data_IF_785366396093
#
_entry.id   IF_785366396093
#
_cell.length_a   1.000
_cell.length_b   1.000
_cell.length_c   1.000
_cell.angle_alpha   90.00
_cell.angle_beta   90.00
_cell.angle_gamma   90.00
#
_symmetry.space_group_name_H-M   'P 1'
#
loop_
_entity.id
_entity.type
_entity.pdbx_description
1 polymer ?
#
# COMPACT_ATOMS: atom_id res chain seq x y z
N UNK A 1 8.35 0.76 11.91
CA UNK A 1 6.89 0.98 11.38
C UNK A 1 5.96 -0.18 12.62
N UNK A 2 6.23 -1.31 11.50
CA UNK A 2 5.28 -2.30 12.05
C UNK A 2 4.39 -1.97 13.27
N UNK A 3 5.12 -2.86 14.29
CA UNK A 3 5.26 -2.53 15.91
C UNK A 3 4.13 -1.26 16.40
N UNK A 4 4.53 -0.15 15.83
CA UNK A 4 3.74 0.89 16.42
C UNK A 4 2.39 1.25 15.84
N UNK A 5 2.17 0.39 14.12
CA UNK A 5 1.05 0.09 13.92
C UNK A 5 -0.08 -0.92 14.67
N UNK A 6 1.03 -2.23 14.60
CA UNK A 6 0.14 -3.18 15.40
C UNK A 6 -0.24 -2.83 16.99
N UNK A 7 0.39 -2.41 17.95
CA UNK A 7 0.32 -2.06 19.18
C UNK A 7 0.85 -0.56 19.90
N UNK A 8 1.08 0.71 19.15
CA UNK A 8 0.97 1.72 19.71
C UNK A 8 -0.42 2.03 19.74
N UNK A 9 -0.41 3.82 20.02
CA UNK A 9 -1.43 4.50 20.06
C UNK A 9 -2.27 4.62 18.86
N UNK A 10 -3.85 4.31 18.80
CA UNK A 10 -4.67 4.33 17.89
C UNK A 10 -5.39 5.53 17.38
N UNK A 11 -4.56 6.07 16.65
CA UNK A 11 -4.11 7.43 16.07
C UNK A 11 -3.72 7.42 14.99
N UNK A 12 -3.93 6.36 14.01
CA UNK A 12 -3.39 5.90 12.25
C UNK A 12 -4.69 5.34 11.86
N UNK A 13 -4.54 5.73 10.70
CA UNK A 13 -5.10 4.88 9.67
C UNK A 13 -3.95 4.60 8.43
N UNK A 14 -4.50 3.41 7.38
CA UNK A 14 -3.77 3.32 6.17
C UNK A 14 -4.31 3.70 5.85
N UNK A 15 -3.94 3.89 4.19
CA UNK A 15 -4.15 4.07 2.59
C UNK A 15 -2.98 2.79 2.18
N UNK A 16 -3.45 2.45 1.73
CA UNK A 16 -2.54 1.22 0.72
C UNK A 16 -2.39 0.77 -0.60
N UNK A 17 -1.70 1.72 -1.31
CA UNK A 17 -1.44 1.57 -2.98
C UNK A 17 -1.75 0.19 -3.15
N UNK A 18 -2.34 -1.11 -3.57
CA UNK A 18 -1.93 -2.28 -4.56
C UNK A 18 -1.94 -2.00 -5.90
N UNK A 19 -0.61 -2.56 -6.60
CA UNK A 19 -0.67 -2.66 -8.12
C UNK A 19 -1.27 -4.34 -8.21
N UNK A 20 -1.92 -4.61 -9.39
CA UNK A 20 -2.73 -5.42 -9.81
C UNK A 20 -1.78 -6.66 -10.50
N UNK A 21 -1.11 -5.79 -11.69
CA UNK A 21 -0.21 -6.30 -12.13
C UNK A 21 1.61 -6.14 -11.76
N UNK A 22 2.47 -6.87 -11.67
CA UNK A 22 3.84 -6.06 -11.47
C UNK A 22 4.34 -5.75 -13.02
N UNK A 23 5.40 -5.46 -13.27
CA UNK A 23 6.31 -5.26 -14.40
C UNK A 23 6.92 -6.24 -14.67
N UNK A 24 7.45 -7.33 -13.55
CA UNK A 24 8.52 -7.53 -13.82
C UNK A 24 7.45 -9.04 -12.56
N UNK A 25 7.49 -10.26 -12.73
CA UNK A 25 7.01 -11.18 -11.97
C UNK A 25 8.28 -12.29 -11.89
N UNK A 26 8.64 -13.10 -10.62
CA UNK A 26 9.74 -13.93 -10.80
C UNK A 26 8.99 -15.43 -9.93
N UNK A 27 9.24 -16.27 -9.99
CA UNK A 27 9.10 -17.61 -9.38
C UNK A 27 9.71 -18.27 -9.27
N UNK A 28 9.88 -18.16 -7.71
CA UNK A 28 10.68 -19.12 -6.22
C UNK A 28 10.85 -20.76 -7.18
N UNK A 29 12.39 -20.18 -7.57
CA UNK A 29 12.27 -22.13 -7.57
C UNK A 29 12.27 -22.65 -6.46
N UNK A 30 12.75 -23.90 -6.85
CA UNK A 30 12.98 -25.14 -5.74
C UNK A 30 14.29 -25.15 -5.44
N UNK A 31 15.21 -25.13 -3.86
CA UNK A 31 16.24 -25.24 -3.70
C UNK A 31 16.67 -26.46 -3.24
N UNK A 32 16.85 -27.86 -3.43
CA UNK A 32 17.70 -29.02 -3.41
C UNK A 32 17.68 -29.73 -2.42
N UNK A 33 18.28 -28.56 -1.05
CA UNK A 33 18.75 -29.24 0.31
C UNK A 33 18.05 -27.94 1.00
N UNK A 34 16.95 -26.98 0.96
CA UNK A 34 15.73 -26.13 2.05
C UNK A 34 16.52 -26.10 2.95
N UNK A 35 17.56 -25.48 3.04
CA UNK A 35 18.44 -24.57 3.94
C UNK A 35 17.66 -23.95 5.18
N UNK A 36 16.77 -23.05 4.26
CA UNK A 36 16.06 -21.78 4.75
C UNK A 36 14.69 -22.53 5.23
N UNK A 37 14.18 -23.07 4.68
CA UNK A 37 13.00 -24.29 5.16
C UNK A 37 12.03 -23.09 4.14
N UNK A 38 12.04 -22.38 2.81
CA UNK A 38 11.65 -22.03 2.35
C UNK A 38 10.64 -22.76 0.71
N UNK A 39 11.07 -23.67 0.77
CA UNK A 39 10.60 -25.04 -0.55
C UNK A 39 9.20 -24.99 -0.60
N UNK A 40 8.47 -24.48 0.95
CA UNK A 40 6.99 -24.27 0.21
C UNK A 40 6.18 -23.20 -0.18
N UNK A 41 6.95 -22.29 -0.68
CA UNK A 41 7.15 -20.99 -1.81
C UNK A 41 7.22 -21.35 -2.86
N UNK A 42 8.27 -22.22 -3.10
CA UNK A 42 8.55 -23.21 -4.71
C UNK A 42 7.48 -22.69 -5.63
N UNK A 43 7.38 -23.00 -6.90
CA UNK A 43 6.42 -22.32 -7.87
C UNK A 43 5.87 -21.40 -7.85
N UNK A 44 5.53 -20.47 -6.71
CA UNK A 44 4.48 -19.41 -6.44
C UNK A 44 5.49 -18.19 -6.63
N UNK A 45 4.82 -17.19 -7.51
CA UNK A 45 5.49 -15.78 -7.69
C UNK A 45 5.99 -14.76 -6.41
N UNK A 46 7.08 -13.93 -7.04
CA UNK A 46 7.13 -12.73 -5.74
C UNK A 46 5.56 -11.99 -5.81
N UNK A 47 4.68 -11.87 -6.83
CA UNK A 47 3.52 -11.02 -6.71
C UNK A 47 2.91 -11.79 -5.44
N UNK A 48 2.18 -13.34 -5.48
CA UNK A 48 1.90 -13.85 -4.95
C UNK A 48 2.42 -13.76 -3.36
N UNK A 49 3.43 -13.88 -3.40
CA UNK A 49 3.86 -13.65 -1.81
C UNK A 49 3.80 -12.25 -1.38
N UNK A 50 3.88 -11.16 -1.73
CA UNK A 50 3.92 -9.87 -1.80
C UNK A 50 2.46 -9.45 -1.35
N UNK A 51 1.89 -10.06 -2.07
CA UNK A 51 -0.03 -9.65 -1.81
C UNK A 51 -0.73 -10.61 -0.85
N UNK A 52 -0.15 -11.72 -0.67
CA UNK A 52 -0.14 -12.99 1.08
C UNK A 52 0.65 -11.67 2.09
N UNK A 53 1.57 -11.36 1.77
CA UNK A 53 1.82 -10.58 2.92
C UNK A 53 1.07 -9.54 3.17
N UNK A 54 1.07 -8.23 2.39
CA UNK A 54 -0.07 -7.24 2.14
C UNK A 54 -1.77 -7.76 2.78
N UNK A 55 -2.48 -8.80 2.43
CA UNK A 55 -3.26 -9.18 2.80
C UNK A 55 -3.16 -9.33 4.41
N UNK A 56 -2.29 -10.19 5.05
CA UNK A 56 -2.27 -10.49 6.22
C UNK A 56 -1.73 -9.41 7.06
N UNK A 57 -1.03 -8.81 6.81
CA UNK A 57 -0.95 -7.26 7.42
C UNK A 57 -2.00 -6.64 7.50
N UNK A 58 -2.34 -5.84 6.57
CA UNK A 58 -4.12 -5.48 6.62
C UNK A 58 -4.71 -6.28 7.10
N UNK A 59 -4.86 -7.26 7.84
CA UNK A 59 -6.05 -8.26 8.55
C UNK A 59 -5.26 -8.09 9.96
N UNK A 60 -4.01 -8.18 10.15
CA UNK A 60 -3.80 -7.93 11.19
C UNK A 60 -3.69 -6.80 11.90
N UNK A 61 -3.83 -5.56 11.23
CA UNK A 61 -3.87 -4.12 11.65
C UNK A 61 -5.48 -3.46 12.02
N UNK A 62 -6.34 -4.18 11.03
CA UNK A 62 -7.72 -3.80 10.98
C UNK A 62 -7.91 -4.88 12.68
N UNK A 63 -7.62 -5.94 12.89
CA UNK A 63 -7.90 -6.51 14.14
C UNK A 63 -7.54 -5.59 15.35
N UNK A 64 -6.05 -5.04 14.84
CA UNK A 64 -5.40 -4.40 15.88
C UNK A 64 -6.01 -2.61 16.15
N UNK A 65 -7.25 -2.65 15.18
CA UNK A 65 -7.95 -1.55 15.06
C UNK A 65 -7.32 -0.30 14.59
N UNK A 66 -6.60 -0.53 13.42
CA UNK A 66 -5.75 0.81 12.46
C UNK A 66 -7.00 0.51 11.32
N UNK A 67 -7.87 1.43 10.90
CA UNK A 67 -8.68 1.38 9.66
C UNK A 67 -8.09 1.59 8.20
N UNK A 68 -7.81 0.89 7.51
CA UNK A 68 -7.29 0.51 6.06
C UNK A 68 -8.08 0.32 5.23
N UNK A 69 -7.47 1.28 4.32
CA UNK A 69 -8.07 1.88 3.09
C UNK A 69 -7.47 1.24 1.99
N UNK A 70 -8.24 0.74 0.71
CA UNK A 70 -7.28 0.07 -0.26
C UNK A 70 -7.60 1.67 -1.84
N UNK A 71 -6.35 1.63 -2.30
CA UNK A 71 -6.38 2.03 -3.86
C UNK A 71 -5.55 1.14 -4.64
N UNK A 72 -6.64 1.09 -5.43
CA UNK A 72 -5.38 -0.42 -6.81
C UNK A 72 -5.44 0.34 -8.01
N UNK A 73 -4.24 -0.15 -8.61
CA UNK A 73 -3.52 0.14 -9.44
C UNK A 73 -3.64 -1.01 -10.91
N UNK A 74 -4.17 -1.20 -11.68
CA UNK A 74 -4.12 -2.25 -12.47
C UNK A 74 -2.82 -2.63 -13.06
N UNK A 75 -1.87 -1.63 -13.61
CA UNK A 75 -0.59 -1.79 -14.13
C UNK A 75 0.06 -0.84 -13.95
N UNK A 76 1.71 -0.45 -13.91
CA UNK A 76 2.31 0.79 -13.51
C UNK A 76 2.74 0.63 -15.20
N UNK A 77 2.12 1.97 -15.66
CA UNK A 77 2.67 2.50 -16.97
C UNK A 77 2.16 4.14 -16.67
N UNK A 78 2.04 4.72 -17.85
CA UNK A 78 1.94 6.40 -17.74
C UNK A 78 0.41 6.55 -17.32
N UNK A 79 -0.38 5.92 -18.21
CA UNK A 79 -1.77 6.42 -18.42
C UNK A 79 -2.29 6.01 -17.24
N UNK A 80 -2.06 4.80 -15.90
CA UNK A 80 -2.71 4.48 -14.44
C UNK A 80 -1.87 5.28 -13.73
N UNK A 81 -0.98 5.85 -14.24
CA UNK A 81 0.00 7.03 -13.46
C UNK A 81 -0.75 8.23 -13.80
N UNK A 82 -1.22 8.35 -14.42
CA UNK A 82 -1.83 9.98 -14.60
C UNK A 82 -3.36 9.53 -14.34
N UNK A 83 -3.85 8.69 -13.90
CA UNK A 83 -5.29 8.41 -13.00
C UNK A 83 -5.07 8.64 -11.83
N UNK A 84 -3.76 8.08 -11.22
CA UNK A 84 -3.41 8.54 -10.20
C UNK A 84 -2.79 9.64 -9.23
N UNK A 85 -2.43 10.35 -10.16
CA UNK A 85 -2.07 11.65 -9.99
C UNK A 85 -3.73 12.30 -9.91
N UNK A 86 -4.22 12.53 -10.75
CA UNK A 86 -5.54 13.03 -11.52
C UNK A 86 -6.50 12.66 -10.00
N UNK A 87 -6.56 11.41 -9.93
CA UNK A 87 -7.47 11.05 -8.38
C UNK A 87 -6.88 11.64 -6.90
N UNK A 88 -5.70 12.06 -6.84
CA UNK A 88 -5.12 11.90 -5.74
C UNK A 88 -5.17 13.75 -5.56
N UNK A 89 -5.10 14.21 -6.86
CA UNK A 89 -5.30 16.00 -6.74
C UNK A 89 -7.07 16.66 -6.47
N UNK A 90 -7.72 15.77 -6.90
CA UNK A 90 -9.52 15.64 -6.69
C UNK A 90 -9.28 15.69 -5.32
N UNK A 91 -9.08 14.23 -4.64
CA UNK A 91 -9.37 13.54 -3.78
C UNK A 91 -8.71 14.98 -2.16
N UNK A 92 -7.75 15.40 -2.45
CA UNK A 92 -7.22 16.16 -1.71
C UNK A 92 -7.81 18.15 -2.10
N UNK A 93 -7.73 18.34 -2.83
CA UNK A 93 -8.99 19.40 -2.65
C UNK A 93 -10.20 19.08 -2.57
N UNK A 94 -11.04 18.02 -2.58
CA UNK A 94 -12.28 18.02 -1.94
C UNK A 94 -11.92 17.63 -0.15
N UNK A 95 -10.77 16.94 -0.26
CA UNK A 95 -10.15 17.02 1.37
C UNK A 95 -10.25 18.06 1.75
N UNK A 96 -9.40 19.08 1.61
CA UNK A 96 -9.09 20.23 2.10
C UNK A 96 -10.29 21.06 2.62
N UNK A 97 -11.97 21.10 1.41
CA UNK A 97 -12.43 21.95 1.63
C UNK A 97 -13.35 21.42 2.82
N UNK A 98 -13.03 19.87 2.91
CA UNK A 98 -14.19 19.18 3.82
C UNK A 98 -13.53 19.39 5.19
N UNK A 99 -12.12 19.78 5.38
CA UNK A 99 -11.82 19.95 6.58
C UNK A 99 -11.57 21.55 6.85
N UNK A 100 -12.26 22.26 5.59
CA UNK A 100 -12.51 24.16 5.92
C UNK A 100 -10.69 24.66 6.02
N UNK A 101 -10.26 24.19 4.89
CA UNK A 101 -9.01 25.36 4.59
C UNK A 101 -8.98 25.64 3.06
N UNK A 102 -8.45 26.14 2.60
CA UNK A 102 -8.17 26.45 1.18
C UNK A 102 -6.98 25.75 1.05
N UNK A 103 -7.05 24.80 0.17
CA UNK A 103 -6.40 24.08 -0.43
C UNK A 103 -5.34 24.50 -1.38
N UNK A 104 -5.20 25.57 -1.83
CA UNK A 104 -5.17 26.32 -3.20
C UNK A 104 -3.70 27.55 -2.63
N UNK A 105 -3.40 27.76 -1.03
CA UNK A 105 -2.32 28.42 -0.62
C UNK A 105 -0.98 27.81 0.33
N UNK A 106 -0.68 28.21 0.63
CA UNK A 106 0.67 27.93 1.24
C UNK A 106 1.53 29.29 2.19
N UNK A 107 0.55 29.78 3.00
CA UNK A 107 1.20 31.28 3.92
C UNK A 107 2.10 31.01 4.54
N UNK A 108 2.46 30.04 5.44
CA UNK A 108 3.72 29.84 6.36
C UNK A 108 4.69 29.12 5.86
N UNK A 109 5.28 29.38 4.51
CA UNK A 109 6.47 29.13 3.93
C UNK A 109 7.47 30.05 3.39
N UNK A 110 6.85 31.42 3.27
CA UNK A 110 7.57 32.59 3.15
C UNK A 110 7.97 33.06 3.96
N UNK A 111 7.81 32.35 5.44
CA UNK A 111 7.92 33.43 7.27
C UNK A 111 9.63 33.44 7.39
#
# INVERSE_FOLDING_TARGET
>A
MGQFIQDGSRIMFETVMELEEPTLDVTIQEEPVDLDGLNYLAGKNLDFINKSAMKGTQLAHVDGGVPNLSVKVPAQNEYYLGQLFYFYEFACGVSGYILGVNPFNQPGVES
#
